data_IF_103513903975
#
_entry.id   IF_103513903975
#
_cell.length_a   1.000
_cell.length_b   1.000
_cell.length_c   1.000
_cell.angle_alpha   90.00
_cell.angle_beta   90.00
_cell.angle_gamma   90.00
#
_symmetry.space_group_name_H-M   'P 1'
#
loop_
_entity.id
_entity.type
_entity.pdbx_description
1 polymer ?
#
# COMPACT_ATOMS: atom_id res chain seq x y z
N UNK A 1 -0.65 28.30 3.04
CA UNK A 1 0.54 28.65 4.06
C UNK A 1 -0.11 28.91 4.92
N UNK A 2 -0.34 27.74 6.65
CA UNK A 2 -0.70 28.33 7.73
C UNK A 2 0.16 29.82 8.12
N UNK A 3 -1.71 30.75 8.74
CA UNK A 3 -1.11 31.96 9.40
C UNK A 3 -0.08 31.76 10.31
N UNK A 4 1.08 32.41 11.10
CA UNK A 4 1.55 31.94 11.76
C UNK A 4 1.30 32.73 13.20
N UNK A 5 0.26 33.48 13.05
CA UNK A 5 -0.49 34.01 14.22
C UNK A 5 -1.59 33.03 14.63
N UNK A 6 -2.30 32.38 13.50
CA UNK A 6 -3.35 30.93 13.97
C UNK A 6 -2.47 29.90 14.47
N UNK A 7 -1.26 29.93 14.49
CA UNK A 7 -0.78 28.60 14.96
C UNK A 7 0.10 29.30 16.52
N UNK A 8 -0.59 30.35 16.81
CA UNK A 8 0.39 30.82 17.89
C UNK A 8 -1.33 30.85 18.85
N UNK A 9 -2.15 30.98 18.25
CA UNK A 9 -3.33 31.25 18.87
C UNK A 9 -3.94 29.78 19.11
N UNK A 10 -3.54 28.78 18.39
CA UNK A 10 -3.73 27.57 18.84
C UNK A 10 -2.39 26.43 20.04
N UNK A 11 -1.93 26.97 20.21
CA UNK A 11 -0.93 26.61 20.92
C UNK A 11 -1.26 27.28 22.26
N UNK A 12 -1.57 28.53 22.17
CA UNK A 12 -2.02 29.33 23.62
C UNK A 12 -3.71 28.70 23.94
N UNK A 13 -4.17 27.76 23.41
CA UNK A 13 -5.71 27.03 23.36
C UNK A 13 -4.87 25.96 24.00
N UNK A 14 -4.40 25.27 23.42
CA UNK A 14 -3.83 23.78 24.29
C UNK A 14 -3.32 23.78 25.32
N UNK A 15 -1.99 25.06 25.71
CA UNK A 15 -1.99 24.88 26.77
C UNK A 15 -2.90 25.08 27.90
N UNK A 16 -3.69 25.53 28.60
CA UNK A 16 -4.64 25.16 29.56
C UNK A 16 -5.53 24.15 29.20
N UNK A 17 -5.63 23.15 28.24
CA UNK A 17 -6.19 21.80 27.61
C UNK A 17 -5.37 21.08 28.43
N UNK A 18 -3.77 21.03 28.04
CA UNK A 18 -3.05 20.30 28.78
C UNK A 18 -2.71 20.19 29.86
N UNK A 19 -3.06 21.35 30.57
CA UNK A 19 -2.83 22.25 32.35
C UNK A 19 -4.37 20.96 32.87
N UNK A 20 -5.30 20.92 32.04
CA UNK A 20 -6.21 20.33 32.69
C UNK A 20 -6.43 18.69 32.79
N UNK A 21 -5.70 18.39 31.77
CA UNK A 21 -5.30 17.06 31.42
C UNK A 21 -3.96 17.07 32.83
N UNK A 22 -3.27 17.37 33.00
CA UNK A 22 -2.47 16.89 33.98
C UNK A 22 -3.39 17.17 35.25
N UNK A 23 -4.27 18.64 35.25
CA UNK A 23 -4.74 17.71 36.92
C UNK A 23 -5.98 16.67 37.15
N UNK A 24 -5.97 16.15 36.24
CA UNK A 24 -6.96 14.90 36.32
C UNK A 24 -5.48 13.65 36.42
N UNK A 25 -5.26 13.98 36.22
CA UNK A 25 -4.02 12.27 36.28
C UNK A 25 -3.54 12.43 38.24
N UNK A 26 -4.06 11.14 38.79
CA UNK A 26 -3.67 10.62 39.96
C UNK A 26 -2.87 9.86 39.66
N UNK A 27 -1.85 10.86 40.71
CA UNK A 27 -0.46 10.92 40.69
C UNK A 27 -0.27 8.76 41.57
N UNK A 28 -1.17 8.45 42.27
CA UNK A 28 -1.19 7.24 43.34
C UNK A 28 -1.01 5.87 42.50
N UNK A 29 -1.73 6.08 40.87
CA UNK A 29 -1.67 4.78 40.45
C UNK A 29 -0.25 4.50 39.33
N UNK A 30 0.70 5.44 39.37
CA UNK A 30 1.59 5.29 38.83
C UNK A 30 2.99 4.36 39.56
N UNK A 31 3.25 3.70 39.37
CA UNK A 31 4.55 2.78 39.89
C UNK A 31 5.51 3.36 39.23
N UNK A 32 6.41 4.07 40.40
CA UNK A 32 7.35 4.48 39.56
C UNK A 32 9.03 3.59 39.36
N UNK A 33 8.52 2.67 39.53
CA UNK A 33 9.55 1.58 39.28
C UNK A 33 9.44 0.81 38.14
N UNK A 34 8.71 1.45 37.04
CA UNK A 34 8.91 0.74 35.65
C UNK A 34 9.43 1.35 34.90
N UNK A 35 9.90 3.05 35.38
CA UNK A 35 9.90 4.05 34.57
C UNK A 35 11.81 3.62 34.25
N UNK A 36 12.59 2.64 34.83
CA UNK A 36 14.00 2.48 35.06
C UNK A 36 14.35 1.47 34.50
N UNK A 37 13.96 0.55 33.68
CA UNK A 37 14.19 -0.31 32.86
C UNK A 37 15.42 -0.08 31.70
N UNK A 38 16.91 0.14 31.04
CA UNK A 38 17.48 -0.25 30.16
C UNK A 38 16.80 -0.24 28.98
N UNK A 39 16.64 0.24 27.84
CA UNK A 39 16.47 -0.15 26.32
C UNK A 39 17.68 -0.83 26.12
N UNK A 40 17.53 -1.64 24.54
CA UNK A 40 18.22 -2.90 24.33
C UNK A 40 19.67 -3.40 25.06
N UNK A 41 19.71 -5.01 24.80
CA UNK A 41 19.78 -6.24 24.20
C UNK A 41 19.81 -6.99 24.41
N UNK A 42 19.19 -8.24 23.75
CA UNK A 42 19.84 -9.03 23.48
C UNK A 42 18.80 -9.92 22.17
N UNK A 43 19.20 -9.69 21.17
CA UNK A 43 19.02 -10.84 19.97
C UNK A 43 19.42 -12.10 20.48
N UNK A 44 18.69 -13.35 19.93
CA UNK A 44 18.93 -14.53 19.72
C UNK A 44 17.95 -15.32 20.46
N UNK A 45 16.78 -15.22 19.97
CA UNK A 45 15.52 -15.88 19.72
C UNK A 45 14.94 -16.22 18.71
N UNK A 46 14.20 -16.62 18.28
CA UNK A 46 13.36 -16.57 16.78
C UNK A 46 11.73 -16.40 17.68
N UNK A 47 11.73 -14.89 17.29
CA UNK A 47 10.25 -14.06 17.65
C UNK A 47 9.23 -15.25 17.34
N UNK A 48 8.42 -15.95 18.63
CA UNK A 48 7.26 -16.56 18.58
C UNK A 48 6.54 -14.85 18.10
N UNK A 49 5.50 -14.87 16.99
CA UNK A 49 4.78 -13.48 17.67
C UNK A 49 4.04 -13.13 18.82
N UNK A 50 4.07 -12.37 19.51
CA UNK A 50 3.22 -11.71 20.27
C UNK A 50 1.70 -11.41 20.05
N UNK A 51 0.76 -12.71 19.86
CA UNK A 51 -0.77 -12.33 19.10
C UNK A 51 -1.67 -11.21 20.09
N UNK A 52 -1.11 -9.60 19.92
CA UNK A 52 -2.29 -9.11 20.27
C UNK A 52 -3.53 -9.45 18.97
N UNK A 53 -4.41 -10.28 20.14
CA UNK A 53 -5.24 -10.77 18.88
C UNK A 53 -5.84 -10.40 17.52
N UNK A 54 -5.82 -10.54 16.51
CA UNK A 54 -6.56 -9.53 15.78
C UNK A 54 -7.87 -9.79 15.44
N UNK A 55 -8.85 -8.76 15.63
CA UNK A 55 -10.17 -9.18 15.52
C UNK A 55 -10.80 -8.91 14.52
N UNK A 56 -12.03 -9.18 13.78
CA UNK A 56 -12.71 -8.88 12.70
C UNK A 56 -12.89 -7.37 12.42
N UNK A 57 -13.21 -6.43 11.79
CA UNK A 57 -13.77 -5.04 11.56
C UNK A 57 -15.33 -5.20 11.54
N UNK A 58 -15.68 -4.27 12.67
CA UNK A 58 -17.18 -3.86 12.63
C UNK A 58 -17.63 -3.14 11.58
N UNK A 59 -18.45 -2.93 11.40
CA UNK A 59 -19.94 -2.13 10.25
C UNK A 59 -18.97 -0.94 9.86
N UNK A 60 -19.07 -0.46 11.42
CA UNK A 60 -18.47 0.95 11.24
C UNK A 60 -17.05 1.31 10.93
N UNK A 61 -16.19 0.73 11.03
CA UNK A 61 -14.39 0.14 10.65
C UNK A 61 -14.46 0.24 9.60
N UNK A 62 -15.62 -1.19 8.90
CA UNK A 62 -15.40 -0.86 7.61
C UNK A 62 -15.78 0.11 6.37
N UNK A 63 -16.43 0.83 7.39
CA UNK A 63 -17.12 2.02 6.51
C UNK A 63 -16.26 3.34 6.15
N UNK A 64 -15.57 3.10 7.71
CA UNK A 64 -14.21 4.24 7.76
C UNK A 64 -13.49 4.20 7.08
N UNK A 65 -13.16 2.91 7.01
CA UNK A 65 -11.62 2.53 6.37
C UNK A 65 -12.11 2.62 4.72
N UNK A 66 -12.71 1.79 4.28
CA UNK A 66 -13.21 2.06 2.71
C UNK A 66 -13.11 3.14 2.13
N UNK A 67 -13.78 4.48 3.00
CA UNK A 67 -13.27 5.67 2.56
C UNK A 67 -12.39 6.27 2.65
N UNK A 68 -11.55 5.82 3.73
CA UNK A 68 -10.10 6.69 3.71
C UNK A 68 -9.10 5.75 3.08
N UNK A 69 -8.66 4.54 2.72
CA UNK A 69 -8.11 4.20 2.02
C UNK A 69 -8.38 4.08 0.21
N UNK A 70 -10.05 4.25 0.21
CA UNK A 70 -10.68 4.09 -1.15
C UNK A 70 -10.31 2.68 -1.57
N UNK A 71 -10.47 1.52 -0.70
CA UNK A 71 -10.23 0.25 -1.50
C UNK A 71 -11.86 0.04 -1.80
N UNK A 72 -12.15 -1.15 -2.41
CA UNK A 72 -13.23 -2.32 -2.66
C UNK A 72 -13.98 -2.39 -1.66
N UNK A 73 -15.16 -2.23 -1.33
CA UNK A 73 -15.88 -2.83 -0.43
C UNK A 73 -15.64 -4.38 0.09
N UNK A 74 -16.13 -4.81 -0.89
CA UNK A 74 -15.38 -6.52 -0.08
C UNK A 74 -13.89 -6.75 0.14
N UNK A 75 -13.23 -5.94 -0.08
CA UNK A 75 -11.54 -5.91 0.51
C UNK A 75 -11.66 -6.44 2.20
N UNK A 76 -12.37 -5.91 2.83
CA UNK A 76 -12.92 -5.45 4.30
C UNK A 76 -13.63 -6.47 4.58
N UNK A 77 -14.73 -7.40 3.72
CA UNK A 77 -15.48 -8.12 4.47
C UNK A 77 -14.70 -8.80 5.46
N UNK A 78 -14.18 -9.94 4.98
CA UNK A 78 -13.41 -10.74 6.34
C UNK A 78 -11.61 -10.71 6.79
N UNK A 79 -11.53 -8.81 6.39
CA UNK A 79 -10.23 -8.46 7.21
C UNK A 79 -10.53 -8.37 8.34
N UNK A 80 -9.03 -8.18 9.73
CA UNK A 80 -9.10 -8.35 10.74
C UNK A 80 -8.01 -7.40 11.43
N UNK A 81 -8.09 -6.09 12.23
CA UNK A 81 -7.40 -5.30 12.47
C UNK A 81 -6.96 -5.73 14.03
N UNK A 82 -5.60 -5.26 14.24
CA UNK A 82 -5.01 -4.89 15.31
C UNK A 82 -5.14 -4.31 16.15
N UNK A 83 -4.55 -4.05 17.68
CA UNK A 83 -4.84 -3.06 18.60
C UNK A 83 -4.10 -1.73 18.23
N UNK A 84 -3.10 -1.91 17.29
CA UNK A 84 -2.55 -0.48 16.14
C UNK A 84 -3.16 -0.25 15.59
N UNK A 85 -4.27 -0.71 15.04
CA UNK A 85 -5.28 -0.49 13.94
C UNK A 85 -4.85 -0.56 12.49
N UNK A 86 -3.73 -1.79 12.49
CA UNK A 86 -3.21 -2.25 11.11
C UNK A 86 -4.44 -3.56 10.64
N UNK A 87 -4.44 -3.06 9.41
CA UNK A 87 -5.26 -4.02 8.57
C UNK A 87 -4.46 -5.78 7.86
N UNK A 88 -5.38 -6.57 8.47
CA UNK A 88 -5.14 -7.47 7.97
C UNK A 88 -6.03 -8.22 6.67
N UNK A 89 -5.49 -8.09 5.26
CA UNK A 89 -6.43 -8.54 4.31
C UNK A 89 -6.32 -10.06 3.70
N UNK A 90 -7.30 -10.33 3.57
CA UNK A 90 -7.46 -12.28 2.86
C UNK A 90 -7.03 -11.77 1.51
N UNK A 91 -6.29 -11.89 0.46
CA UNK A 91 -5.60 -11.86 -0.80
C UNK A 91 -6.19 -13.23 -1.04
N UNK A 92 -6.21 -13.34 -2.68
CA UNK A 92 -6.51 -14.57 -3.77
C UNK A 92 -4.52 -15.18 -3.27
N UNK A 93 -4.59 -16.20 -3.67
CA UNK A 93 -3.88 -17.24 -3.35
C UNK A 93 -2.82 -16.80 -1.83
N UNK A 94 -3.54 -16.18 -0.72
CA UNK A 94 -2.70 -16.04 0.39
C UNK A 94 -1.90 -17.50 1.08
N UNK A 95 -2.47 -18.21 0.76
CA UNK A 95 -1.46 -19.75 1.20
C UNK A 95 -0.55 -20.21 0.62
N UNK A 96 -0.03 -19.52 -0.82
CA UNK A 96 1.09 -20.03 -1.38
C UNK A 96 2.46 -18.78 -0.95
N UNK A 97 1.98 -18.09 0.36
CA UNK A 97 2.96 -17.14 1.24
C UNK A 97 4.21 -18.36 1.26
N UNK A 98 5.05 -17.88 0.62
CA UNK A 98 6.22 -18.20 0.45
C UNK A 98 6.80 -19.42 -0.38
N UNK A 99 5.78 -19.72 -0.88
CA UNK A 99 5.87 -20.96 -2.58
C UNK A 99 6.35 -19.76 -3.62
N UNK A 100 7.43 -20.22 -4.49
CA UNK A 100 7.49 -19.90 -6.39
C UNK A 100 6.91 -20.85 -7.00
N UNK A 101 6.09 -20.44 -7.90
CA UNK A 101 5.53 -20.64 -9.21
C UNK A 101 6.45 -21.39 -9.91
N UNK A 102 6.37 -21.59 -11.28
CA UNK A 102 6.78 -22.95 -12.23
C UNK A 102 7.41 -21.26 -12.83
N UNK A 103 7.21 -20.40 -13.25
CA UNK A 103 7.55 -18.61 -13.50
C UNK A 103 8.38 -17.77 -12.81
N UNK A 104 8.75 -18.19 -11.48
CA UNK A 104 9.67 -17.82 -10.89
C UNK A 104 8.96 -16.88 -10.01
N UNK A 105 7.90 -16.69 -9.99
CA UNK A 105 6.82 -15.63 -9.20
C UNK A 105 6.83 -16.24 -7.88
N UNK A 106 7.11 -15.28 -6.48
CA UNK A 106 6.77 -15.96 -5.29
C UNK A 106 5.45 -14.78 -4.54
N UNK A 107 5.11 -15.63 -3.69
CA UNK A 107 3.56 -14.93 -2.73
C UNK A 107 4.69 -14.53 -1.62
N UNK A 108 4.83 -13.19 -1.36
CA UNK A 108 5.37 -12.59 -0.02
C UNK A 108 4.37 -11.32 0.55
N UNK A 109 4.16 -11.76 2.10
CA UNK A 109 3.77 -11.32 3.07
C UNK A 109 4.33 -9.68 2.79
N UNK A 110 3.64 -8.25 2.52
CA UNK A 110 3.71 -7.27 2.57
C UNK A 110 2.91 -6.61 3.05
N UNK A 111 3.35 -5.76 3.99
CA UNK A 111 2.70 -4.12 4.90
C UNK A 111 2.50 -2.95 4.08
N UNK A 112 1.80 -2.56 3.76
CA UNK A 112 1.72 -0.98 2.56
C UNK A 112 1.06 -0.42 3.69
N UNK A 113 1.30 1.28 3.08
CA UNK A 113 0.43 1.97 4.01
C UNK A 113 -0.25 3.31 3.40
N UNK A 114 -1.28 2.74 3.40
CA UNK A 114 -2.21 3.88 2.14
C UNK A 114 -3.42 5.14 3.02
N UNK A 115 -2.61 6.18 2.66
CA UNK A 115 -3.35 7.18 4.11
C UNK A 115 -3.12 7.25 5.66
N UNK A 116 -1.64 7.05 5.41
CA UNK A 116 -1.85 6.66 7.27
C UNK A 116 -2.28 4.98 7.73
N UNK A 117 -2.42 4.04 7.02
CA UNK A 117 -2.98 3.10 7.52
C UNK A 117 -2.54 2.26 6.96
N UNK A 118 -1.59 1.25 8.22
CA UNK A 118 -0.69 -0.19 7.46
C UNK A 118 -1.96 -1.28 6.97
N UNK A 119 -1.65 -1.73 5.55
CA UNK A 119 -2.58 -3.12 5.14
C UNK A 119 -1.08 -4.28 5.23
N UNK A 120 -1.58 -5.11 5.71
CA UNK A 120 -0.87 -6.53 5.25
C UNK A 120 -1.68 -7.36 4.86
N UNK A 121 -1.03 -8.13 3.45
CA UNK A 121 -1.85 -9.16 2.62
C UNK A 121 -0.49 -9.90 2.43
N UNK A 122 -0.81 -10.79 1.69
CA UNK A 122 0.09 -11.47 0.53
C UNK A 122 0.05 -11.61 -1.20
N UNK A 123 1.43 -11.32 -1.49
CA UNK A 123 1.03 -10.64 -3.15
C UNK A 123 2.03 -11.22 -3.76
N UNK A 124 2.28 -11.63 -4.78
CA UNK A 124 3.01 -11.92 -5.84
C UNK A 124 4.44 -10.89 -6.02
N UNK A 125 5.34 -11.57 -6.24
CA UNK A 125 6.27 -10.68 -6.51
C UNK A 125 6.75 -10.17 -8.17
N UNK A 126 6.37 -9.72 -9.02
CA UNK A 126 6.82 -9.59 -10.29
C UNK A 126 7.82 -9.42 -10.46
N UNK A 127 8.37 -9.27 -11.73
CA UNK A 127 9.61 -8.91 -12.15
C UNK A 127 9.19 -7.55 -13.46
N UNK A 128 9.13 -6.61 -12.92
CA UNK A 128 8.73 -5.29 -13.29
C UNK A 128 9.99 -4.62 -14.33
N UNK A 129 9.34 -4.63 -15.34
CA UNK A 129 10.25 -3.26 -16.51
C UNK A 129 10.25 -2.09 -16.41
N UNK A 130 9.39 -1.69 -15.41
CA UNK A 130 9.09 -0.23 -15.03
C UNK A 130 8.12 -0.15 -13.82
N UNK A 131 8.35 0.73 -13.03
CA UNK A 131 7.47 1.16 -12.36
C UNK A 131 6.90 2.56 -12.06
N UNK A 132 5.97 2.68 -11.98
CA UNK A 132 5.18 4.18 -12.72
C UNK A 132 4.15 5.04 -11.25
N UNK A 133 4.55 5.64 -10.47
CA UNK A 133 3.82 6.10 -10.17
C UNK A 133 2.49 7.38 -9.99
N UNK A 134 1.41 6.71 -10.03
CA UNK A 134 0.24 7.84 -10.27
C UNK A 134 0.25 8.65 -9.60
N UNK A 135 -0.25 10.04 -9.86
CA UNK A 135 -0.63 11.17 -9.76
C UNK A 135 -1.89 11.13 -9.05
N UNK A 136 -2.18 12.05 -7.68
CA UNK A 136 -3.98 11.26 -6.69
C UNK A 136 -4.81 11.79 -7.30
N UNK A 137 -4.60 12.37 -8.72
CA UNK A 137 -6.31 12.60 -9.70
C UNK A 137 -6.49 11.40 -10.09
N UNK A 138 -5.76 10.54 -11.07
CA UNK A 138 -5.38 9.09 -11.66
C UNK A 138 -5.63 7.96 -10.43
N UNK A 139 -5.31 7.75 -9.35
CA UNK A 139 -5.77 6.90 -8.13
C UNK A 139 -7.07 5.90 -8.38
N UNK A 140 -8.16 6.80 -8.27
CA UNK A 140 -9.64 6.29 -8.47
C UNK A 140 -10.03 6.66 -10.02
N UNK A 141 -9.14 6.94 -11.27
CA UNK A 141 -9.37 7.05 -12.68
C UNK A 141 -9.86 5.58 -12.87
N UNK A 142 -9.98 5.45 -14.10
CA UNK A 142 -10.47 4.27 -14.90
C UNK A 142 -9.22 4.02 -15.35
N UNK A 143 -8.89 2.13 -15.53
CA UNK A 143 -8.01 1.51 -15.88
C UNK A 143 -7.23 2.21 -16.93
N UNK A 144 -8.35 2.68 -18.25
CA UNK A 144 -7.47 3.28 -19.29
C UNK A 144 -6.76 4.50 -19.31
N UNK A 145 -7.26 5.28 -18.01
CA UNK A 145 -6.50 6.59 -18.39
C UNK A 145 -5.41 6.42 -17.04
N UNK A 146 -5.43 5.67 -16.28
CA UNK A 146 -4.44 5.31 -15.57
C UNK A 146 -3.36 4.27 -16.76
N UNK A 147 -3.70 3.54 -17.66
CA UNK A 147 -2.63 3.24 -18.32
C UNK A 147 -2.37 4.37 -19.12
N UNK A 148 -3.04 5.13 -20.09
CA UNK A 148 -2.00 6.02 -21.00
C UNK A 148 -1.46 6.76 -20.05
N UNK A 149 -1.48 7.31 -18.80
CA UNK A 149 -0.43 8.04 -17.78
C UNK A 149 0.96 7.17 -18.01
N UNK A 150 0.65 5.75 -17.44
CA UNK A 150 1.66 5.26 -17.52
C UNK A 150 2.33 5.14 -18.77
N UNK A 151 1.72 4.78 -19.97
CA UNK A 151 2.21 4.31 -21.48
C UNK A 151 3.31 6.03 -21.56
N UNK A 152 2.91 6.99 -21.35
CA UNK A 152 3.48 8.47 -21.46
C UNK A 152 4.39 8.19 -20.69
N UNK A 153 4.49 7.30 -19.37
CA UNK A 153 6.13 7.61 -18.85
C UNK A 153 6.85 6.51 -19.60
N UNK A 154 6.48 5.34 -19.29
CA UNK A 154 7.36 4.52 -20.62
C UNK A 154 8.02 4.95 -21.71
N UNK A 155 7.36 5.99 -22.78
CA UNK A 155 7.68 6.66 -23.69
C UNK A 155 9.22 7.52 -22.98
N UNK A 156 8.85 8.76 -22.26
CA UNK A 156 9.86 9.18 -21.71
C UNK A 156 10.68 8.27 -21.36
N UNK A 157 10.70 7.24 -20.94
CA UNK A 157 11.94 6.75 -20.17
C UNK A 157 12.77 6.08 -20.93
N UNK A 158 11.65 5.38 -22.19
CA UNK A 158 12.64 5.06 -23.25
C UNK A 158 13.43 5.85 -24.41
N UNK A 159 12.64 6.79 -24.41
CA UNK A 159 13.61 8.27 -25.24
C UNK A 159 14.85 8.78 -24.34
N UNK A 160 14.84 8.70 -23.01
CA UNK A 160 15.76 9.02 -22.08
C UNK A 160 16.56 8.30 -21.61
N UNK A 161 16.90 7.23 -22.04
CA UNK A 161 17.61 6.00 -21.65
C UNK A 161 17.75 4.97 -22.86
N UNK A 162 18.69 5.16 -23.90
CA UNK A 162 19.21 3.51 -24.57
C UNK A 162 19.49 2.61 -24.32
N UNK A 163 19.87 2.43 -22.87
CA UNK A 163 20.10 1.21 -22.45
C UNK A 163 19.02 0.64 -21.94
N UNK A 164 17.97 1.32 -21.29
CA UNK A 164 16.60 0.52 -20.91
C UNK A 164 16.47 0.24 -21.95
N UNK A 165 16.23 0.89 -22.99
CA UNK A 165 15.16 0.77 -24.20
C UNK A 165 15.36 -0.27 -25.11
N UNK A 166 16.70 -1.21 -24.66
CA UNK A 166 17.45 -2.59 -25.53
C UNK A 166 17.01 -3.56 -24.95
N UNK A 167 15.75 -3.75 -24.19
CA UNK A 167 14.82 -4.49 -23.35
C UNK A 167 13.54 -4.66 -24.29
N UNK A 168 12.95 -3.88 -25.01
CA UNK A 168 11.94 -4.24 -25.73
C UNK A 168 12.61 -4.42 -27.46
N UNK A 169 11.78 -5.43 -28.16
CA UNK A 169 11.97 -5.12 -29.84
C UNK A 169 11.49 -3.81 -30.44
N UNK A 170 12.27 -3.93 -31.70
CA UNK A 170 11.35 -2.74 -32.54
C UNK A 170 10.03 -2.43 -32.67
N UNK A 171 9.36 -3.60 -32.59
CA UNK A 171 7.91 -3.48 -32.58
C UNK A 171 7.48 -2.93 -31.46
N UNK A 172 7.81 -3.20 -29.91
CA UNK A 172 7.50 -2.48 -29.10
C UNK A 172 7.59 -1.20 -29.07
N UNK A 173 9.20 -0.93 -29.47
CA UNK A 173 9.81 0.75 -29.45
C UNK A 173 8.55 1.73 -30.85
N UNK A 174 7.95 0.73 -31.30
CA UNK A 174 7.09 1.58 -32.45
C UNK A 174 5.64 1.74 -31.47
N UNK A 175 5.32 0.50 -30.70
CA UNK A 175 4.00 1.09 -29.60
C UNK A 175 4.63 1.99 -28.79
N UNK A 176 5.28 1.79 -28.17
CA UNK A 176 5.55 2.98 -27.23
C UNK A 176 5.38 3.97 -27.46
N UNK A 177 6.36 4.62 -28.79
CA UNK A 177 6.19 5.71 -29.52
C UNK A 177 5.03 6.12 -29.94
N UNK A 178 3.87 5.73 -30.08
CA UNK A 178 2.53 5.48 -30.02
C UNK A 178 1.90 5.74 -28.86
N UNK A 179 2.39 5.70 -27.47
CA UNK A 179 1.69 5.68 -26.89
C UNK A 179 1.02 4.60 -26.40
N UNK A 180 1.00 3.66 -26.76
CA UNK A 180 0.36 2.06 -26.50
C UNK A 180 1.29 1.34 -25.59
N UNK A 181 0.82 0.21 -25.10
CA UNK A 181 1.37 -0.13 -24.32
C UNK A 181 1.92 -2.23 -25.04
N UNK A 182 3.19 -2.16 -25.11
CA UNK A 182 3.73 -2.82 -25.62
C UNK A 182 3.29 -4.93 -25.65
N UNK A 183 3.17 -4.61 -26.81
CA UNK A 183 2.68 -6.54 -27.12
C UNK A 183 3.49 -7.08 -26.45
N UNK A 184 2.86 -8.10 -25.55
CA UNK A 184 3.40 -8.96 -24.67
C UNK A 184 3.50 -8.35 -22.86
N UNK A 185 3.09 -7.14 -23.00
CA UNK A 185 2.76 -6.41 -21.82
C UNK A 185 1.46 -6.11 -20.84
N UNK A 186 1.32 -6.11 -19.69
CA UNK A 186 0.38 -6.06 -19.30
C UNK A 186 0.81 -4.24 -18.04
N UNK A 187 -0.25 -3.44 -17.92
CA UNK A 187 0.04 -2.75 -16.75
C UNK A 187 -1.10 -3.56 -15.91
N UNK A 188 -0.06 -3.64 -14.61
CA UNK A 188 -0.17 -4.62 -13.01
C UNK A 188 -0.62 -3.36 -12.04
N UNK A 189 -1.72 -3.38 -11.61
CA UNK A 189 -1.66 -2.40 -10.14
C UNK A 189 -0.86 -3.09 -8.91
N UNK A 190 -0.12 -2.41 -9.12
CA UNK A 190 0.91 -2.88 -7.11
C UNK A 190 0.50 -2.95 -5.88
N UNK A 191 0.47 -3.48 -5.13
CA UNK A 191 -0.38 -3.28 -3.74
C UNK A 191 0.23 -2.12 -3.03
N UNK A 192 1.35 -1.38 -3.78
CA UNK A 192 1.67 -0.17 -3.12
C UNK A 192 0.54 1.23 -3.60
N UNK A 193 0.73 2.27 -2.76
CA UNK A 193 -0.61 2.75 -3.18
C UNK A 193 -0.03 4.22 -4.84
N UNK A 194 -0.81 3.57 -5.19
CA UNK A 194 -0.61 4.26 -6.82
C UNK A 194 0.29 3.75 -7.71
N UNK A 195 0.59 3.23 -7.25
CA UNK A 195 1.70 1.75 -8.04
C UNK A 195 1.40 1.13 -8.93
N UNK A 196 1.75 1.40 -10.81
CA UNK A 196 1.88 0.44 -11.75
C UNK A 196 3.10 -0.13 -12.54
N UNK A 197 2.83 -1.06 -12.62
CA UNK A 197 3.90 -1.90 -12.80
C UNK A 197 3.99 -2.35 -14.54
N UNK A 198 5.10 -2.45 -15.62
CA UNK A 198 4.90 -2.94 -16.79
C UNK A 198 5.79 -4.38 -16.51
N UNK A 199 4.63 -5.17 -16.68
CA UNK A 199 4.81 -6.88 -16.07
C UNK A 199 4.48 -7.62 -17.41
N UNK A 200 4.99 -8.96 -17.56
CA UNK A 200 4.80 -9.93 -18.29
C UNK A 200 3.49 -9.80 -18.67
N UNK A 201 2.48 -10.05 -19.80
CA UNK A 201 1.20 -10.23 -19.71
C UNK A 201 0.93 -12.09 -19.37
N UNK A 202 1.61 -12.71 -19.28
CA UNK A 202 1.67 -14.61 -19.30
C UNK A 202 1.89 -14.75 -17.66
N UNK A 203 3.01 -13.54 -16.98
CA UNK A 203 3.15 -13.74 -15.45
C UNK A 203 2.00 -13.45 -14.73
N UNK A 204 0.99 -12.09 -15.30
CA UNK A 204 -0.11 -11.53 -14.86
C UNK A 204 -0.99 -12.88 -15.06
N UNK A 205 -1.41 -13.48 -15.76
CA UNK A 205 -2.61 -14.14 -16.30
C UNK A 205 -1.93 -15.54 -15.35
N UNK A 206 -0.78 -16.34 -15.13
CA UNK A 206 -0.68 -17.05 -14.43
C UNK A 206 -1.10 -17.07 -13.06
N UNK A 207 -0.45 -16.13 -12.36
CA UNK A 207 -0.87 -15.33 -11.36
C UNK A 207 -1.68 -14.63 -10.41
N UNK A 208 -3.15 -15.34 -10.85
CA UNK A 208 -4.06 -14.70 -9.96
C UNK A 208 -4.18 -14.18 -8.36
N UNK A 209 -4.22 -12.73 -8.66
CA UNK A 209 -3.93 -12.37 -7.52
C UNK A 209 -5.20 -11.12 -7.00
N UNK A 210 -5.08 -10.44 -5.76
CA UNK A 210 -5.74 -9.46 -5.40
C UNK A 210 -5.18 -7.99 -5.47
N UNK A 211 -4.83 -7.20 -6.66
CA UNK A 211 -4.53 -6.37 -7.16
C UNK A 211 -4.62 -5.04 -6.45
N UNK A 212 -3.95 -4.22 -6.89
CA UNK A 212 -3.78 -2.74 -5.90
C UNK A 212 -4.84 -1.77 -6.40
N UNK A 213 -5.33 -1.85 -7.81
CA UNK A 213 -6.99 -1.57 -7.87
C UNK A 213 -7.90 -1.77 -6.86
N UNK A 214 -7.64 -2.79 -6.05
CA UNK A 214 -9.06 -3.69 -5.32
C UNK A 214 -8.38 -2.89 -3.80
N UNK A 215 -7.09 -2.43 -3.41
CA UNK A 215 -6.48 -2.21 -2.39
C UNK A 215 -6.98 -0.52 -2.67
N UNK A 216 -6.48 0.18 -3.46
CA UNK A 216 -6.26 1.83 -3.29
C UNK A 216 -6.95 2.32 -4.39
N UNK A 217 -7.78 1.84 -5.13
CA UNK A 217 -7.68 2.53 -6.73
C UNK A 217 -9.54 2.39 -6.32
N UNK A 218 -10.21 1.73 -6.03
CA UNK A 218 -11.87 1.59 -5.74
C UNK A 218 -12.22 0.64 -6.03
N UNK A 219 -12.00 -0.31 -6.92
CA UNK A 219 -12.20 -2.20 -7.20
C UNK A 219 -13.18 -1.68 -8.38
N UNK A 220 -13.54 -2.37 -8.39
CA UNK A 220 -14.50 -2.74 -9.66
C UNK A 220 -15.30 -1.95 -10.31
N UNK A 221 -15.55 -0.85 -9.45
CA UNK A 221 -16.44 0.73 -9.61
C UNK A 221 -15.77 1.61 -10.66
N UNK A 222 -14.42 1.02 -10.08
CA UNK A 222 -13.72 1.99 -11.50
C UNK A 222 -12.65 1.44 -12.53
N UNK A 223 -13.13 0.43 -12.82
CA UNK A 223 -12.54 -0.60 -13.84
C UNK A 223 -13.01 -0.01 -15.33
#
# INVERSE_FOLDING_TARGET
MMDLLAIKEIASKLQPELSKMLESIDTNSIDLNELDRPILKQMDAKPECGEGEARPLTQEEKDYYKEKIGCSGSLLENATIDENGKIYIKTINESKEGQTGEDGVIYERKTVEINGVEIEGVFPQFNSAIDVQLPEELIKAKDTAQAEYANEALKEKVENDPEFAKQFSDEQLEQIENGETPDGYTWHHGEEYGEMQLISTEEHQNNRHTGGKAIWGGGKENR
#
